data_IF_532359099859
#
_entry.id   IF_532359099859
#
_cell.length_a   1.000
_cell.length_b   1.000
_cell.length_c   1.000
_cell.angle_alpha   90.00
_cell.angle_beta   90.00
_cell.angle_gamma   90.00
#
_symmetry.space_group_name_H-M   'P 1'
#
loop_
_entity.id
_entity.type
_entity.pdbx_description
1 polymer ?
#
# COMPACT_ATOMS: atom_id res chain seq x y z
N UNK A 1 -38.76 15.74 11.20
CA UNK A 1 -38.07 14.59 10.05
C UNK A 1 -37.04 15.11 9.70
N UNK A 2 -36.59 14.09 10.19
CA UNK A 2 -34.39 14.47 9.80
C UNK A 2 -34.13 12.80 10.25
N UNK A 3 -34.21 11.50 9.23
CA UNK A 3 -34.22 10.79 9.60
C UNK A 3 -32.37 10.49 9.36
N UNK A 4 -31.62 10.82 10.66
CA UNK A 4 -30.12 10.60 10.36
C UNK A 4 -30.04 8.70 10.14
N UNK A 5 -30.15 8.57 8.82
CA UNK A 5 -29.70 7.42 8.15
C UNK A 5 -28.13 7.03 7.59
N UNK A 6 -27.53 7.17 9.40
CA UNK A 6 -26.30 6.73 8.84
C UNK A 6 -26.25 4.91 8.76
N UNK A 7 -25.64 4.27 7.31
CA UNK A 7 -26.38 3.43 6.91
C UNK A 7 -24.99 2.63 8.08
N UNK A 8 -25.25 1.84 8.80
CA UNK A 8 -24.04 0.87 9.00
C UNK A 8 -23.46 0.73 8.11
N UNK A 9 -22.05 1.04 7.75
CA UNK A 9 -21.41 0.56 6.17
C UNK A 9 -20.88 -1.04 6.75
N UNK A 10 -21.11 -1.66 6.03
CA UNK A 10 -20.61 -3.41 6.23
C UNK A 10 -19.45 -3.44 6.81
N UNK A 11 -19.46 -4.47 7.29
CA UNK A 11 -17.84 -4.79 8.15
C UNK A 11 -16.69 -4.80 7.01
N UNK A 12 -17.11 -5.62 5.68
CA UNK A 12 -16.45 -5.48 4.73
C UNK A 12 -15.83 -4.08 3.74
N UNK A 13 -16.20 -2.91 3.93
CA UNK A 13 -16.38 -1.70 3.60
C UNK A 13 -15.50 -1.00 4.74
N UNK A 14 -16.23 -0.84 6.20
CA UNK A 14 -15.33 -0.59 6.99
C UNK A 14 -13.68 -0.97 7.04
N UNK A 15 -13.51 -2.66 6.70
CA UNK A 15 -12.35 -3.21 7.31
C UNK A 15 -11.28 -2.77 5.90
N UNK A 16 -11.74 -2.18 4.67
CA UNK A 16 -11.33 -1.48 3.41
C UNK A 16 -10.84 -0.29 4.10
N UNK A 17 -11.77 0.70 4.53
CA UNK A 17 -11.66 1.92 5.21
C UNK A 17 -10.24 1.68 6.22
N UNK A 18 -10.48 1.15 6.72
CA UNK A 18 -9.52 0.80 8.09
C UNK A 18 -7.95 0.36 7.62
N UNK A 19 -7.80 -0.36 6.53
CA UNK A 19 -6.74 -0.70 5.63
C UNK A 19 -6.33 0.63 4.70
N UNK A 20 -6.87 1.09 4.27
CA UNK A 20 -6.89 2.64 3.41
C UNK A 20 -6.12 3.21 4.32
N UNK A 21 -6.97 3.91 5.23
CA UNK A 21 -6.34 4.70 6.33
C UNK A 21 -4.72 4.41 6.66
N UNK A 22 -4.88 3.12 7.71
CA UNK A 22 -3.92 2.64 7.67
C UNK A 22 -2.91 2.98 6.09
N UNK A 23 -3.06 2.73 5.23
CA UNK A 23 -2.12 2.33 3.77
C UNK A 23 -1.53 4.20 3.83
N UNK A 24 -2.41 5.19 3.71
CA UNK A 24 -2.22 6.35 3.64
C UNK A 24 -1.45 6.91 5.18
N UNK A 25 -1.37 6.45 6.21
CA UNK A 25 -0.73 6.69 7.25
C UNK A 25 0.97 7.11 7.21
N UNK A 26 1.42 8.17 7.51
CA UNK A 26 2.69 8.02 7.56
C UNK A 26 3.59 8.01 8.79
N UNK A 27 3.31 7.71 10.01
CA UNK A 27 3.95 7.11 11.06
C UNK A 27 5.18 6.04 10.72
N UNK A 28 4.61 4.71 10.02
CA UNK A 28 5.68 3.69 9.39
C UNK A 28 6.90 4.15 8.68
N UNK A 29 6.18 5.26 7.85
CA UNK A 29 7.25 6.16 6.70
C UNK A 29 8.23 6.60 7.32
N UNK A 30 7.67 7.60 8.49
CA UNK A 30 8.04 8.45 9.28
C UNK A 30 9.67 7.83 10.45
N UNK A 31 9.09 6.76 10.98
CA UNK A 31 9.74 5.90 11.75
C UNK A 31 11.06 4.95 10.91
N UNK A 32 10.76 4.40 9.97
CA UNK A 32 11.75 4.09 8.66
C UNK A 32 12.55 5.30 7.90
N UNK A 33 12.24 6.09 7.87
CA UNK A 33 13.15 7.68 7.66
C UNK A 33 14.11 7.87 8.61
N UNK A 34 13.81 7.76 9.23
CA UNK A 34 14.49 8.36 10.77
C UNK A 34 15.75 7.49 11.03
N UNK A 35 15.31 5.76 10.97
CA UNK A 35 16.41 4.92 10.76
C UNK A 35 17.12 4.47 9.84
N UNK A 36 16.96 5.75 8.47
CA UNK A 36 17.79 5.33 7.30
C UNK A 36 19.14 6.28 7.56
N UNK A 37 20.18 5.45 7.40
CA UNK A 37 21.40 5.45 7.63
C UNK A 37 21.94 6.58 6.86
N UNK A 38 22.68 7.48 7.07
CA UNK A 38 23.14 8.21 6.43
C UNK A 38 24.57 8.43 5.32
N UNK A 39 24.47 6.77 4.99
CA UNK A 39 25.28 6.25 4.09
C UNK A 39 24.77 6.05 3.09
N UNK A 40 23.27 5.93 2.98
CA UNK A 40 22.12 5.68 2.00
C UNK A 40 22.72 6.93 1.04
N UNK A 41 22.88 5.88 -0.35
CA UNK A 41 23.28 7.15 -1.69
C UNK A 41 22.17 7.16 -2.54
N UNK A 42 20.98 7.77 -1.92
CA UNK A 42 19.68 8.42 -2.09
C UNK A 42 19.34 9.69 -1.49
N UNK A 43 18.87 10.79 -2.28
CA UNK A 43 18.12 11.20 -1.82
C UNK A 43 16.89 10.92 -0.98
N UNK A 44 17.00 11.37 0.70
CA UNK A 44 16.14 11.53 1.25
C UNK A 44 14.39 11.24 1.41
N UNK A 45 14.07 12.22 0.50
CA UNK A 45 12.83 12.62 0.14
C UNK A 45 12.58 11.69 -1.21
N UNK A 46 12.86 11.32 -1.73
CA UNK A 46 12.83 10.21 -3.03
C UNK A 46 12.44 8.61 -2.25
N UNK A 47 13.66 8.53 -0.87
CA UNK A 47 13.05 7.77 -0.37
C UNK A 47 11.65 7.28 0.66
N UNK A 48 11.61 8.81 0.99
CA UNK A 48 10.45 8.66 1.76
C UNK A 48 9.02 8.83 0.73
N UNK A 49 9.36 9.38 -0.52
CA UNK A 49 7.97 9.20 -1.35
C UNK A 49 7.88 7.88 -2.24
N UNK A 50 8.42 7.67 -2.12
CA UNK A 50 8.89 6.34 -2.84
C UNK A 50 8.33 4.85 -1.49
N UNK A 51 8.52 4.63 -0.31
CA UNK A 51 7.88 4.28 0.84
C UNK A 51 7.07 4.49 1.07
N UNK A 52 6.09 5.72 0.90
CA UNK A 52 4.37 5.61 0.87
C UNK A 52 3.74 5.17 -0.32
N UNK A 53 4.41 4.90 -1.53
CA UNK A 53 3.87 4.37 -2.42
C UNK A 53 3.64 2.88 -2.33
N UNK A 54 5.15 2.38 -1.68
CA UNK A 54 5.39 1.03 -1.04
C UNK A 54 4.27 0.44 -0.43
N UNK A 55 3.68 1.41 0.76
CA UNK A 55 3.32 1.05 1.64
C UNK A 55 1.75 0.54 0.74
N UNK A 56 1.12 1.72 0.58
CA UNK A 56 -0.22 1.93 0.13
C UNK A 56 -0.45 0.36 -1.44
N UNK A 57 0.59 0.18 -2.11
CA UNK A 57 0.57 -0.84 -2.95
C UNK A 57 0.54 -2.39 -2.11
N UNK A 58 1.24 -1.82 -1.27
CA UNK A 58 1.66 -3.31 -0.26
C UNK A 58 0.39 -4.10 0.47
N UNK A 59 -0.04 -2.88 1.00
CA UNK A 59 -1.66 -3.25 1.74
C UNK A 59 -2.96 -3.70 0.15
N UNK A 60 -2.58 -2.95 -0.57
CA UNK A 60 -3.61 -3.78 -1.49
C UNK A 60 -3.00 -4.73 -2.28
N UNK A 61 -1.77 -5.51 -1.99
CA UNK A 61 -2.03 -6.62 -2.55
C UNK A 61 -1.62 -7.84 -1.72
N UNK A 62 -1.57 -7.14 -0.41
CA UNK A 62 -1.41 -8.02 1.13
C UNK A 62 -2.70 -8.84 1.25
N UNK A 63 -4.20 -7.70 1.00
CA UNK A 63 -5.48 -8.44 0.92
C UNK A 63 -5.82 -9.66 0.25
N UNK A 64 -5.93 -9.75 -1.04
CA UNK A 64 -5.86 -11.32 -1.59
C UNK A 64 -5.08 -11.99 -0.94
N UNK A 65 -3.88 -11.99 -0.52
CA UNK A 65 -2.72 -12.91 -0.65
C UNK A 65 -3.34 -13.45 1.28
N UNK A 66 -3.62 -12.37 1.85
CA UNK A 66 -3.56 -12.52 3.42
C UNK A 66 -5.18 -13.68 3.49
N UNK A 67 -6.09 -13.17 2.18
CA UNK A 67 -7.44 -13.92 2.38
C UNK A 67 -7.41 -15.18 1.87
N UNK A 68 -6.68 -15.34 1.16
CA UNK A 68 -6.28 -17.01 -0.25
C UNK A 68 -7.71 -16.96 -0.59
N UNK A 69 -8.64 -17.82 -0.14
CA UNK A 69 -10.12 -17.87 -1.24
C UNK A 69 -11.16 -17.65 -0.13
N UNK A 70 -11.40 -16.60 0.70
CA UNK A 70 -12.13 -16.35 1.55
C UNK A 70 -13.26 -15.20 0.30
N UNK A 71 -14.27 -15.73 0.57
CA UNK A 71 -15.01 -15.14 -0.26
C UNK A 71 -14.88 -13.37 -0.52
N UNK A 72 -14.83 -12.78 1.04
CA UNK A 72 -14.68 -10.94 1.42
C UNK A 72 -13.50 -10.74 0.74
N UNK A 73 -12.32 -11.56 0.11
CA UNK A 73 -11.52 -10.49 -0.56
C UNK A 73 -11.74 -10.11 -1.62
N UNK A 74 -12.49 -10.30 -2.51
CA UNK A 74 -12.78 -9.65 -3.69
C UNK A 74 -13.41 -8.37 -3.61
N UNK A 75 -14.55 -8.43 -2.60
CA UNK A 75 -15.22 -6.96 -1.91
C UNK A 75 -14.19 -5.98 -1.34
N UNK A 76 -13.49 -6.32 -0.13
CA UNK A 76 -12.36 -5.75 0.31
C UNK A 76 -11.60 -4.75 -0.54
N UNK A 77 -10.94 -6.01 -1.35
CA UNK A 77 -9.52 -5.37 -2.32
C UNK A 77 -10.48 -4.49 -3.04
N UNK A 78 -11.67 -4.55 -3.82
CA UNK A 78 -12.50 -3.44 -4.15
C UNK A 78 -13.04 -2.40 -3.62
N UNK A 79 -13.40 -2.03 -2.66
CA UNK A 79 -13.17 -1.29 -1.74
C UNK A 79 -12.16 -0.38 -1.44
N UNK A 80 -11.00 -1.12 -1.04
CA UNK A 80 -9.53 -0.50 -0.37
C UNK A 80 -9.19 0.21 -2.16
N UNK A 81 -9.12 -0.19 -2.94
CA UNK A 81 -8.11 0.13 -3.96
C UNK A 81 -9.53 1.46 -4.57
N UNK A 82 -10.88 1.64 -4.84
CA UNK A 82 -11.40 2.50 -5.00
C UNK A 82 -11.49 3.52 -4.01
N UNK A 83 -10.96 3.84 -2.73
CA UNK A 83 -10.42 5.06 -1.87
C UNK A 83 -9.78 5.12 -2.06
N UNK A 84 -8.45 4.13 -2.76
CA UNK A 84 -7.46 4.79 -3.04
C UNK A 84 -7.17 5.33 -4.47
N UNK A 85 -7.92 4.98 -5.66
CA UNK A 85 -8.41 5.98 -6.77
C UNK A 85 -9.24 7.30 -6.30
N UNK A 86 -9.70 7.12 -5.02
CA UNK A 86 -10.36 8.72 -4.72
C UNK A 86 -9.23 9.30 -3.97
N UNK A 87 -8.60 8.72 -3.70
CA UNK A 87 -8.06 9.78 -2.69
C UNK A 87 -6.38 10.11 -3.96
N UNK A 88 -6.39 9.26 -4.98
CA UNK A 88 -5.24 9.50 -6.03
C UNK A 88 -5.91 10.66 -6.88
N UNK A 89 -6.90 10.89 -7.39
CA UNK A 89 -7.78 12.03 -7.56
C UNK A 89 -7.49 13.35 -7.30
N UNK A 90 -7.84 13.58 -5.76
CA UNK A 90 -7.25 14.38 -5.02
C UNK A 90 -6.00 15.32 -4.91
N UNK A 91 -5.35 14.17 -4.94
CA UNK A 91 -3.89 14.48 -4.57
C UNK A 91 -3.57 14.98 -6.01
N UNK A 92 -4.29 14.74 -7.48
CA UNK A 92 -3.72 14.80 -8.85
C UNK A 92 -4.33 16.17 -9.07
N UNK A 93 -5.26 16.62 -8.70
CA UNK A 93 -6.20 17.65 -8.31
C UNK A 93 -5.46 18.88 -7.81
N UNK A 94 -4.51 18.35 -6.39
CA UNK A 94 -3.44 19.38 -5.98
C UNK A 94 -2.60 19.37 -6.23
N UNK A 95 -2.04 18.93 -6.69
CA UNK A 95 -0.34 18.94 -6.95
C UNK A 95 -0.58 18.97 -8.94
N UNK A 96 -1.31 19.10 -9.38
CA UNK A 96 -1.43 19.28 -10.47
C UNK A 96 -1.17 20.79 -10.54
N UNK A 97 -1.73 21.65 -10.25
CA UNK A 97 -1.99 23.21 -10.04
C UNK A 97 -0.86 23.57 -9.47
N UNK A 98 -0.01 22.95 -8.24
CA UNK A 98 1.36 23.51 -7.51
C UNK A 98 2.26 23.19 -8.75
N UNK A 99 2.51 22.54 -9.32
CA UNK A 99 3.88 21.59 -10.48
C UNK A 99 3.38 22.46 -11.97
N UNK A 100 1.94 22.75 -11.94
CA UNK A 100 2.16 23.40 -13.34
C UNK A 100 1.78 22.77 -14.71
N UNK A 101 1.81 21.14 -14.27
CA UNK A 101 1.68 20.39 -15.18
C UNK A 101 0.35 18.99 -14.30
N UNK A 102 -0.47 18.47 -15.00
CA UNK A 102 -1.29 16.83 -14.87
C UNK A 102 -0.51 15.90 -14.15
N UNK A 103 -0.21 15.58 -13.22
CA UNK A 103 -0.12 14.62 -12.46
C UNK A 103 -1.17 13.80 -12.19
N UNK A 104 -0.78 12.90 -12.78
CA UNK A 104 -2.03 11.24 -12.92
C UNK A 104 -1.34 10.15 -11.72
N UNK A 105 -1.52 10.75 -10.19
CA UNK A 105 -1.09 10.03 -9.51
C UNK A 105 -1.45 8.14 -9.07
N UNK A 106 -2.65 8.25 -9.41
CA UNK A 106 -3.26 6.60 -9.85
C UNK A 106 -2.54 5.63 -11.23
N UNK A 107 -1.97 6.08 -11.54
CA UNK A 107 -1.38 5.97 -12.82
C UNK A 107 0.00 5.41 -12.33
N UNK A 108 0.25 6.42 -11.51
CA UNK A 108 1.95 5.89 -10.56
C UNK A 108 1.96 4.96 -10.05
N UNK A 109 0.72 4.87 -9.00
CA UNK A 109 0.26 3.72 -8.27
C UNK A 109 0.68 2.68 -9.32
N UNK A 110 -0.30 2.36 -10.16
CA UNK A 110 -0.33 1.00 -11.46
C UNK A 110 0.80 0.93 -11.83
N UNK A 111 1.75 2.10 -12.45
CA UNK A 111 3.22 1.49 -12.74
C UNK A 111 3.70 0.85 -11.65
N UNK A 112 4.05 1.41 -10.60
CA UNK A 112 4.48 0.93 -9.36
C UNK A 112 3.71 -0.65 -8.88
N UNK A 113 2.79 -1.19 -8.65
CA UNK A 113 2.30 -2.52 -8.89
C UNK A 113 2.91 -3.21 -9.28
N UNK A 114 2.51 -2.71 -10.96
CA UNK A 114 3.31 -3.72 -12.28
C UNK A 114 4.46 -4.15 -12.12
N UNK A 115 5.51 -3.13 -11.68
CA UNK A 115 7.00 -3.13 -11.64
C UNK A 115 7.10 -4.42 -10.65
N UNK A 116 6.59 -4.06 -9.70
CA UNK A 116 6.83 -5.01 -8.14
C UNK A 116 6.39 -6.40 -8.99
N UNK A 117 4.98 -6.60 -9.63
CA UNK A 117 4.33 -7.94 -9.92
C UNK A 117 4.95 -8.55 -11.25
N UNK A 118 6.01 -8.13 -11.70
CA UNK A 118 6.41 -8.54 -13.13
C UNK A 118 7.65 -9.05 -12.35
N UNK A 119 8.39 -8.20 -11.44
CA UNK A 119 9.88 -8.85 -10.93
C UNK A 119 9.28 -10.23 -10.16
N UNK A 120 8.53 -9.62 -9.44
CA UNK A 120 8.07 -11.21 -8.05
C UNK A 120 7.41 -12.47 -9.50
N UNK A 121 7.39 -12.05 -10.60
CA UNK A 121 6.85 -13.31 -11.94
C UNK A 121 8.32 -13.67 -12.25
N UNK A 122 8.92 -12.95 -12.41
CA UNK A 122 10.40 -13.40 -13.03
C UNK A 122 11.45 -14.29 -12.12
N UNK A 123 11.07 -14.17 -10.46
CA UNK A 123 12.19 -14.62 -9.56
C UNK A 123 11.31 -15.50 -9.17
N UNK A 124 10.27 -16.72 -9.78
CA UNK A 124 8.95 -17.95 -8.56
C UNK A 124 10.40 -18.24 -7.79
N UNK A 125 11.38 -18.44 -7.53
CA UNK A 125 12.03 -19.38 -6.69
C UNK A 125 12.68 -18.32 -5.37
N UNK A 126 12.31 -17.37 -5.54
CA UNK A 126 12.76 -16.12 -4.70
C UNK A 126 12.23 -17.40 -3.10
N UNK A 127 13.01 -16.84 -1.88
CA UNK A 127 12.50 -17.68 -1.08
C UNK A 127 11.28 -16.88 -0.31
N UNK A 128 11.54 -15.41 -0.46
CA UNK A 128 10.47 -14.69 -0.03
C UNK A 128 10.37 -13.60 -1.16
N UNK A 129 8.82 -12.59 -1.22
CA UNK A 129 8.68 -11.93 -1.81
C UNK A 129 9.89 -10.23 -1.20
N UNK A 130 9.98 -10.76 -0.18
CA UNK A 130 10.63 -9.04 -0.06
C UNK A 130 12.38 -8.95 -0.48
N UNK A 131 12.73 -10.55 -0.88
CA UNK A 131 13.96 -10.48 -1.54
C UNK A 131 14.05 -9.87 -2.74
N UNK A 132 12.58 -10.16 -3.46
CA UNK A 132 12.73 -9.26 -4.95
C UNK A 132 12.04 -8.03 -4.82
N UNK A 133 10.98 -7.43 -3.71
CA UNK A 133 10.45 -6.11 -3.35
C UNK A 133 11.70 -4.90 -3.30
N UNK A 134 12.73 -5.28 -2.17
CA UNK A 134 13.61 -4.53 -1.72
C UNK A 134 14.65 -3.53 -2.87
N UNK A 135 15.49 -4.62 -3.67
CA UNK A 135 16.20 -4.44 -4.71
C UNK A 135 15.02 -3.67 -5.86
N UNK A 136 14.11 -3.94 -5.82
CA UNK A 136 12.94 -3.12 -6.94
C UNK A 136 12.74 -1.89 -6.48
N UNK A 137 12.75 -1.36 -4.58
CA UNK A 137 12.45 -0.57 -4.78
C UNK A 137 13.24 0.76 -4.59
N UNK A 138 14.64 -0.03 -4.08
CA UNK A 138 15.95 0.85 -4.29
C UNK A 138 16.16 1.41 -5.55
N UNK A 139 15.69 0.95 -6.95
CA UNK A 139 15.78 0.63 -8.33
C UNK A 139 14.75 2.23 -7.74
N UNK A 140 13.84 2.12 -7.73
CA UNK A 140 12.88 3.03 -7.89
C UNK A 140 12.88 4.44 -7.48
N UNK A 141 13.76 4.30 -6.47
CA UNK A 141 14.56 5.48 -5.52
C UNK A 141 15.54 6.32 -6.23
N UNK A 142 16.17 5.50 -7.24
CA UNK A 142 17.82 5.57 -8.14
C UNK A 142 19.14 4.88 -7.82
N UNK A 143 18.79 3.72 -6.98
CA UNK A 143 20.42 3.26 -7.11
C UNK A 143 19.42 1.92 -5.95
N UNK A 144 19.55 0.64 -7.20
CA UNK A 144 19.39 -0.72 -6.93
C UNK A 144 20.12 -1.41 -6.17
N UNK A 145 20.99 -0.67 -6.22
CA UNK A 145 22.33 -1.66 -5.07
C UNK A 145 22.67 -0.99 -3.52
N UNK A 146 22.19 0.37 -3.84
CA UNK A 146 22.04 1.05 -1.69
C UNK A 146 21.64 -0.10 -0.71
N UNK A 147 22.72 -0.68 -0.47
CA UNK A 147 22.03 -1.91 0.70
C UNK A 147 21.06 -1.29 1.68
N UNK A 148 21.21 -0.02 2.76
CA UNK A 148 20.80 0.74 3.28
C UNK A 148 18.82 1.04 2.63
N UNK A 149 18.77 1.49 1.48
CA UNK A 149 17.60 1.58 0.71
C UNK A 149 16.88 0.19 0.78
N UNK A 150 17.41 -0.65 0.24
CA UNK A 150 16.94 -1.98 -0.21
C UNK A 150 16.22 -2.55 1.11
N UNK A 151 16.93 -2.74 2.22
CA UNK A 151 16.37 -3.32 3.69
C UNK A 151 15.32 -1.99 3.79
N UNK A 152 15.44 -1.11 3.84
CA UNK A 152 13.94 -0.27 4.43
C UNK A 152 13.07 -0.40 3.68
N UNK A 153 13.37 -0.44 2.48
CA UNK A 153 12.15 -0.92 1.20
C UNK A 153 11.82 -2.41 1.92
N UNK A 154 12.53 -3.53 1.83
CA UNK A 154 11.76 -4.87 2.40
C UNK A 154 11.19 -4.72 3.89
N UNK A 155 11.83 -4.13 5.27
CA UNK A 155 11.09 -3.65 6.13
C UNK A 155 10.28 -3.44 6.00
N UNK A 156 9.66 -2.03 4.90
CA UNK A 156 8.27 -1.65 4.59
C UNK A 156 7.04 -2.45 4.49
N UNK A 157 7.78 -3.37 3.55
CA UNK A 157 6.59 -4.48 3.02
C UNK A 157 6.41 -5.75 3.65
N UNK A 158 7.50 -6.19 4.55
CA UNK A 158 7.46 -7.21 5.53
C UNK A 158 6.58 -6.66 6.76
N UNK A 159 6.66 -5.63 7.19
CA UNK A 159 6.05 -5.04 8.72
C UNK A 159 4.69 -4.23 7.98
N UNK A 160 4.37 -4.14 6.13
CA UNK A 160 3.01 -3.48 5.84
C UNK A 160 2.16 -5.08 5.93
N UNK A 161 2.52 -5.96 5.35
CA UNK A 161 1.79 -7.72 5.49
C UNK A 161 1.65 -8.32 6.49
N UNK A 162 2.65 -7.93 7.49
CA UNK A 162 2.15 -8.54 8.86
C UNK A 162 1.35 -7.54 9.70
N UNK A 163 1.09 -6.18 9.48
CA UNK A 163 -0.08 -5.86 10.18
C UNK A 163 -1.29 -5.90 9.27
N UNK A 164 -1.13 -5.65 7.98
CA UNK A 164 -2.63 -6.52 7.59
C UNK A 164 -3.00 -7.62 7.71
N UNK A 165 -2.01 -8.99 7.74
CA UNK A 165 -2.61 -10.07 7.89
C UNK A 165 -2.65 -9.89 9.39
N UNK A 166 -2.48 -9.34 10.73
CA UNK A 166 -3.00 -9.82 11.91
C UNK A 166 -4.57 -8.66 12.21
N UNK A 167 -4.53 -7.59 11.23
CA UNK A 167 -6.30 -6.93 11.28
C UNK A 167 -6.92 -8.05 10.74
N UNK A 168 -6.55 -8.38 9.57
CA UNK A 168 -7.75 -9.29 8.76
C UNK A 168 -8.04 -10.76 9.63
N UNK A 169 -7.18 -11.35 10.55
CA UNK A 169 -7.13 -12.60 11.25
C UNK A 169 -8.16 -12.08 12.43
N UNK A 170 -7.83 -10.57 12.94
CA UNK A 170 -9.09 -10.25 13.82
C UNK A 170 -10.26 -9.91 13.94
N UNK A 171 -10.40 -9.59 12.51
CA UNK A 171 -11.84 -10.11 11.83
C UNK A 171 -12.28 -10.99 11.99
N UNK A 172 -13.64 -11.02 13.30
CA UNK A 172 -14.43 -11.97 13.43
C UNK A 172 -15.56 -11.82 12.18
N UNK A 173 -15.13 -12.60 11.02
CA UNK A 173 -16.38 -12.80 10.06
C UNK A 173 -17.53 -13.10 10.11
N UNK A 174 -18.05 -13.20 11.17
CA UNK A 174 -19.69 -13.98 11.91
C UNK A 174 -20.56 -12.92 11.94
N UNK A 175 -19.93 -11.98 12.38
CA UNK A 175 -20.83 -10.82 12.41
C UNK A 175 -21.24 -9.54 11.05
N UNK A 176 -22.68 -10.68 10.90
CA UNK A 176 -23.02 -9.76 9.40
C UNK A 176 -22.71 -9.43 8.71
N UNK A 177 -22.84 -10.51 7.57
CA UNK A 177 -22.13 -10.37 6.19
C UNK A 177 -24.20 -10.37 5.69
N UNK A 178 -25.12 -8.99 5.70
CA UNK A 178 -25.95 -9.76 4.40
C UNK A 178 -25.58 -8.07 3.71
N UNK A 179 -25.50 -8.84 2.54
CA UNK A 179 -25.50 -8.57 1.52
C UNK A 179 -26.88 -7.71 0.44
N UNK A 180 -27.18 -6.52 0.88
CA UNK A 180 -28.78 -6.09 0.53
C UNK A 180 -28.51 -5.95 -1.22
#
# INVERSE_FOLDING_TARGET
>A
MMEKSIEAKSGIERAAEDLFNFAVDREDVKALMADLHEAADIKRDTVEYELHILKIISVGWAIPYCLGNAPQKDLIGACYWQAVQNFSSSLSETFGLVVGQPIDYFQILKDRLETYLNALQERPDAPEPAVVIGPEFAGACGNRNDVFTVMTGSRMFLATIASVKTYLESLNWNDNIVCH
#
